data_IF_648916232233
#
_entry.id   IF_648916232233
#
_cell.length_a   1.000
_cell.length_b   1.000
_cell.length_c   1.000
_cell.angle_alpha   90.00
_cell.angle_beta   90.00
_cell.angle_gamma   90.00
#
_symmetry.space_group_name_H-M   'P 1'
#
loop_
_entity.id
_entity.type
_entity.pdbx_description
1 polymer ?
#
# COMPACT_ATOMS: atom_id res chain seq x y z
N UNK A 1 -45.86 17.33 58.31
CA UNK A 1 -45.44 18.53 57.50
C UNK A 1 -44.31 17.43 56.69
N UNK A 2 -44.98 17.55 55.81
CA UNK A 2 -43.07 16.75 54.65
C UNK A 2 -42.05 17.61 54.53
N UNK A 3 -41.31 16.55 54.48
CA UNK A 3 -39.88 17.09 54.11
C UNK A 3 -39.48 16.19 53.22
N UNK A 4 -39.63 16.35 51.24
CA UNK A 4 -39.47 15.29 49.99
C UNK A 4 -37.84 14.72 49.97
N UNK A 5 -37.76 13.60 49.40
CA UNK A 5 -36.53 13.21 49.65
C UNK A 5 -35.40 14.14 48.21
N UNK A 6 -34.31 13.62 48.33
CA UNK A 6 -33.13 14.04 47.51
C UNK A 6 -32.29 12.64 46.67
N UNK A 7 -33.07 12.30 45.99
CA UNK A 7 -31.74 11.00 45.11
C UNK A 7 -31.00 11.84 44.40
N UNK A 8 -29.99 12.07 45.20
CA UNK A 8 -28.53 12.33 44.69
C UNK A 8 -27.92 11.45 43.34
N UNK A 9 -28.63 11.91 42.12
CA UNK A 9 -28.54 11.15 40.77
C UNK A 9 -26.93 11.10 40.59
N UNK A 10 -26.31 9.94 40.53
CA UNK A 10 -24.99 9.65 40.32
C UNK A 10 -24.65 10.03 38.38
N UNK A 11 -24.56 11.50 38.32
CA UNK A 11 -24.31 11.90 36.96
C UNK A 11 -22.91 11.37 36.00
N UNK A 12 -23.42 10.29 35.59
CA UNK A 12 -22.11 9.81 34.29
C UNK A 12 -21.88 10.75 33.95
N UNK A 13 -20.65 11.22 33.35
CA UNK A 13 -20.22 12.65 32.51
C UNK A 13 -20.29 11.49 31.87
N UNK A 14 -21.35 11.59 30.57
CA UNK A 14 -20.79 11.09 29.28
C UNK A 14 -19.64 12.28 28.51
N UNK A 15 -18.22 11.59 28.58
CA UNK A 15 -17.59 12.84 27.53
C UNK A 15 -17.86 12.69 26.18
N UNK A 16 -17.14 13.91 25.55
CA UNK A 16 -17.34 14.20 24.32
C UNK A 16 -17.55 13.25 23.54
N UNK A 17 -18.69 13.16 22.85
CA UNK A 17 -18.85 12.24 21.28
C UNK A 17 -17.93 12.04 21.21
N UNK A 18 -16.69 11.04 21.08
CA UNK A 18 -15.96 10.68 20.03
C UNK A 18 -15.90 11.37 19.19
N UNK A 19 -14.98 12.77 18.66
CA UNK A 19 -14.55 13.16 17.69
C UNK A 19 -14.56 12.53 16.36
N UNK A 20 -15.04 13.04 14.94
CA UNK A 20 -15.19 12.10 14.00
C UNK A 20 -13.95 11.29 14.19
N UNK A 21 -13.54 9.88 14.02
CA UNK A 21 -12.36 9.63 14.03
C UNK A 21 -11.53 9.63 12.94
N UNK A 22 -10.21 10.39 13.29
CA UNK A 22 -9.17 10.65 12.51
C UNK A 22 -9.70 10.03 10.99
N UNK A 23 -9.37 10.78 10.20
CA UNK A 23 -9.05 10.34 8.60
C UNK A 23 -8.44 9.12 8.26
N UNK A 24 -6.86 8.91 9.26
CA UNK A 24 -6.02 8.39 8.57
C UNK A 24 -6.40 6.91 9.74
N UNK A 25 -6.82 7.01 11.26
CA UNK A 25 -7.16 6.04 11.76
C UNK A 25 -8.28 5.26 11.09
N UNK A 26 -9.45 5.81 10.70
CA UNK A 26 -10.00 4.61 9.81
C UNK A 26 -9.51 4.38 8.53
N UNK A 27 -8.73 5.03 7.66
CA UNK A 27 -7.80 4.54 6.75
C UNK A 27 -7.26 2.98 7.25
N UNK A 28 -6.54 3.13 8.03
CA UNK A 28 -5.59 2.08 8.63
C UNK A 28 -6.44 1.26 9.52
N UNK A 29 -7.35 1.39 10.38
CA UNK A 29 -8.52 0.38 10.69
C UNK A 29 -8.87 -0.31 9.07
N UNK A 30 -9.06 0.27 8.03
CA UNK A 30 -9.93 -0.65 6.81
C UNK A 30 -8.46 -1.38 6.35
N UNK A 31 -6.99 -0.80 6.27
CA UNK A 31 -6.26 -0.88 5.37
C UNK A 31 -4.82 -0.76 6.32
N UNK A 32 -4.79 -1.63 7.09
CA UNK A 32 -3.81 -1.85 8.44
C UNK A 32 -2.30 -2.01 7.18
N UNK A 33 -2.09 -2.38 6.44
CA UNK A 33 -1.13 -2.97 5.37
C UNK A 33 -0.23 -1.23 5.04
N UNK A 34 -1.26 0.27 5.43
CA UNK A 34 -0.58 0.94 5.01
C UNK A 34 -0.11 1.78 6.27
N UNK A 35 0.32 0.89 7.27
CA UNK A 35 1.05 1.50 8.16
C UNK A 35 2.34 1.26 8.43
N UNK A 36 2.86 0.54 7.29
CA UNK A 36 4.27 0.49 6.42
C UNK A 36 5.14 1.83 6.52
N UNK A 37 3.79 2.88 6.04
CA UNK A 37 4.33 4.05 5.40
C UNK A 37 3.75 5.45 7.06
N UNK A 38 3.76 4.89 8.09
CA UNK A 38 3.37 5.75 9.05
C UNK A 38 2.41 6.94 8.67
N UNK A 39 1.59 7.16 9.90
CA UNK A 39 0.68 8.00 10.46
C UNK A 39 0.89 9.38 9.32
N UNK A 40 2.40 10.05 9.32
CA UNK A 40 2.44 11.29 9.21
C UNK A 40 2.53 11.42 7.38
N UNK A 41 3.20 10.40 6.99
CA UNK A 41 3.04 10.17 5.71
C UNK A 41 1.52 10.39 4.64
N UNK A 42 0.70 9.18 5.76
CA UNK A 42 -0.63 9.36 5.24
C UNK A 42 -1.56 10.92 5.34
N UNK A 43 -1.31 11.28 6.40
CA UNK A 43 -2.17 12.86 6.36
C UNK A 43 -1.41 13.24 5.75
N UNK A 44 -0.08 13.50 4.70
CA UNK A 44 0.55 14.19 3.80
C UNK A 44 -0.38 14.13 2.57
N UNK A 45 -0.68 12.38 2.67
CA UNK A 45 -0.75 12.34 0.65
C UNK A 45 -2.56 11.55 0.91
N UNK A 46 -3.00 11.36 2.02
CA UNK A 46 -4.37 10.68 1.50
C UNK A 46 -5.11 11.75 1.17
N UNK A 47 -5.28 13.57 1.60
CA UNK A 47 -5.97 14.00 0.20
C UNK A 47 -6.02 14.27 -0.77
N UNK A 48 -4.71 13.85 -1.34
CA UNK A 48 -4.08 14.41 -2.82
C UNK A 48 -4.07 12.95 -3.45
N UNK A 49 -3.61 11.96 -2.58
CA UNK A 49 -3.63 10.65 -3.45
C UNK A 49 -4.49 9.36 -2.91
N UNK A 50 -5.65 9.58 -2.26
CA UNK A 50 -6.72 8.72 -1.81
C UNK A 50 -6.54 6.64 -2.70
N UNK A 51 -6.87 7.84 -3.63
CA UNK A 51 -7.01 6.52 -5.01
C UNK A 51 -5.92 5.46 -5.01
N UNK A 52 -4.69 5.99 -5.30
CA UNK A 52 -3.25 5.42 -5.52
C UNK A 52 -2.75 4.72 -4.14
N UNK A 53 -3.51 5.42 -2.86
CA UNK A 53 -2.86 4.96 -1.83
C UNK A 53 -4.11 3.58 -1.40
N UNK A 54 -5.08 3.61 -1.48
CA UNK A 54 -5.83 2.23 -1.78
C UNK A 54 -5.26 0.94 -2.67
N UNK A 55 -5.11 1.63 -3.57
CA UNK A 55 -4.33 0.75 -5.15
C UNK A 55 -3.22 0.35 -4.25
N UNK A 56 -2.11 0.49 -3.54
CA UNK A 56 -1.24 0.27 -3.26
C UNK A 56 -1.68 -0.68 -1.49
N UNK A 57 -2.87 -0.13 -1.13
CA UNK A 57 -3.42 -0.79 0.18
C UNK A 57 -3.36 -2.14 -0.25
N UNK A 58 -4.12 -2.75 -1.59
CA UNK A 58 -4.81 -3.57 -2.08
C UNK A 58 -3.51 -4.41 -2.67
N UNK A 59 -2.21 -3.91 -2.92
CA UNK A 59 -1.17 -4.79 -3.22
C UNK A 59 -0.37 -5.18 -2.42
N UNK A 60 -0.27 -4.20 -1.06
CA UNK A 60 0.47 -4.53 -0.02
C UNK A 60 -0.71 -6.03 0.53
N UNK A 61 -1.91 -5.77 0.74
CA UNK A 61 -2.57 -7.10 0.92
C UNK A 61 -2.31 -8.69 0.54
N UNK A 62 -2.03 -8.42 -0.49
CA UNK A 62 -1.92 -9.52 -1.66
C UNK A 62 -0.25 -10.33 -1.24
N UNK A 63 0.26 -9.16 -1.10
CA UNK A 63 1.93 -9.40 -1.19
C UNK A 63 2.48 -8.38 0.26
N UNK A 64 2.57 -9.00 0.90
CA UNK A 64 2.60 -8.67 2.23
C UNK A 64 4.18 -8.27 2.87
N UNK A 65 4.62 -9.23 1.89
CA UNK A 65 6.56 -8.87 1.98
C UNK A 65 6.80 -7.42 1.56
N UNK A 66 6.28 -6.80 0.70
CA UNK A 66 6.75 -5.37 0.07
C UNK A 66 6.07 -4.35 1.18
N UNK A 67 5.62 -4.46 1.96
CA UNK A 67 5.05 -3.67 3.52
C UNK A 67 6.29 -3.75 4.49
N UNK A 68 6.92 -5.19 4.20
CA UNK A 68 7.99 -5.21 5.10
C UNK A 68 9.28 -4.28 4.35
N UNK A 69 9.67 -3.91 3.32
CA UNK A 69 10.20 -3.56 2.59
C UNK A 69 10.41 -1.98 2.61
N UNK A 70 9.19 -2.05 2.23
CA UNK A 70 8.65 -0.39 2.85
C UNK A 70 8.63 0.29 4.11
N UNK A 71 8.76 -0.64 4.76
CA UNK A 71 9.31 0.12 6.43
C UNK A 71 10.94 0.08 6.39
N UNK A 72 11.57 -0.88 5.62
CA UNK A 72 13.02 -0.40 5.71
C UNK A 72 13.26 0.24 5.31
N UNK A 73 13.06 1.59 4.40
CA UNK A 73 13.36 2.72 3.63
C UNK A 73 13.07 3.50 4.68
N UNK A 74 13.48 4.98 3.71
CA UNK A 74 13.13 6.05 4.39
C UNK A 74 11.93 6.55 3.58
N UNK A 75 10.51 6.15 4.11
CA UNK A 75 9.63 6.54 4.08
C UNK A 75 8.81 7.93 3.81
N UNK A 76 9.34 9.05 3.86
CA UNK A 76 8.90 10.05 3.94
C UNK A 76 9.48 10.72 2.61
N UNK A 77 10.51 9.70 1.81
CA UNK A 77 10.83 10.32 0.47
C UNK A 77 9.83 9.13 -0.84
N UNK A 78 9.33 8.42 0.14
CA UNK A 78 8.62 7.63 -1.24
C UNK A 78 7.02 8.52 -1.58
N UNK A 79 7.24 9.05 -3.14
CA UNK A 79 5.67 9.57 -3.48
C UNK A 79 4.66 8.15 -3.87
N UNK A 80 3.53 8.50 -3.32
CA UNK A 80 2.68 7.34 -3.72
C UNK A 80 2.52 6.89 -5.08
N UNK A 81 2.66 7.97 -6.31
CA UNK A 81 2.97 7.99 -7.32
C UNK A 81 3.89 7.27 -8.30
N UNK A 82 4.96 7.30 -7.35
CA UNK A 82 5.93 6.85 -7.83
C UNK A 82 5.98 5.08 -7.10
N UNK A 83 5.40 4.69 -6.86
CA UNK A 83 5.23 3.29 -6.33
C UNK A 83 4.13 2.73 -7.27
N UNK A 84 4.93 1.48 -8.06
CA UNK A 84 4.67 0.61 -9.03
C UNK A 84 4.64 -0.61 -8.77
N UNK A 85 3.55 -1.60 -9.02
CA UNK A 85 3.79 -3.14 -9.07
C UNK A 85 3.49 -4.20 -10.58
N UNK A 86 3.97 -5.06 -9.60
CA UNK A 86 4.38 -5.44 -10.88
C UNK A 86 4.27 -7.22 -10.73
N UNK A 87 3.52 -8.24 -11.56
CA UNK A 87 3.70 -9.36 -11.95
C UNK A 87 3.73 -9.90 -12.86
N UNK A 88 4.85 -11.04 -12.64
CA UNK A 88 5.80 -11.83 -13.67
C UNK A 88 4.14 -12.41 -14.75
N UNK A 89 4.50 -12.60 -16.37
CA UNK A 89 3.17 -13.17 -16.39
C UNK A 89 3.33 -14.29 -16.72
N UNK A 90 4.01 -15.33 -16.20
CA UNK A 90 3.77 -16.67 -15.64
C UNK A 90 3.38 -17.06 -14.07
N UNK A 91 2.94 -15.96 -13.40
CA UNK A 91 2.85 -16.10 -12.18
C UNK A 91 3.95 -16.42 -11.10
N UNK A 92 5.02 -16.39 -11.29
CA UNK A 92 6.51 -17.05 -10.95
C UNK A 92 6.89 -15.83 -9.94
N UNK A 93 6.73 -15.14 -9.98
CA UNK A 93 7.04 -13.87 -8.56
C UNK A 93 5.86 -12.53 -9.11
N UNK A 94 6.44 -11.61 -7.77
CA UNK A 94 6.17 -10.46 -8.06
C UNK A 94 6.90 -9.34 -7.70
N UNK A 95 6.93 -7.75 -8.06
CA UNK A 95 7.73 -6.97 -7.67
C UNK A 95 7.12 -5.97 -7.59
N UNK A 96 7.77 -4.92 -6.39
CA UNK A 96 7.56 -3.43 -6.25
C UNK A 96 8.91 -2.81 -6.65
N UNK A 97 8.24 -1.55 -7.43
CA UNK A 97 9.37 -0.32 -7.25
C UNK A 97 8.83 0.88 -6.48
N UNK A 98 9.40 1.41 -5.74
CA UNK A 98 9.33 2.71 -4.83
C UNK A 98 9.64 4.12 -5.42
N UNK A 99 10.65 4.22 -6.03
CA UNK A 99 11.12 5.33 -6.86
C UNK A 99 11.52 5.29 -8.51
N UNK A 100 11.07 4.83 -8.92
CA UNK A 100 11.08 4.12 -10.47
C UNK A 100 12.71 3.82 -10.74
N UNK A 101 13.11 3.21 -11.97
CA UNK A 101 13.91 2.37 -12.07
C UNK A 101 14.30 1.00 -11.84
N UNK A 102 14.65 0.83 -10.24
CA UNK A 102 14.24 -0.64 -9.79
C UNK A 102 13.13 -1.10 -8.95
N UNK A 103 12.94 -2.41 -9.86
CA UNK A 103 11.94 -3.29 -9.14
C UNK A 103 12.30 -4.49 -8.04
N UNK A 104 11.90 -4.15 -6.68
CA UNK A 104 12.36 -5.40 -6.32
C UNK A 104 11.41 -6.62 -6.19
N UNK A 105 11.97 -7.91 -6.42
CA UNK A 105 11.15 -9.23 -6.75
C UNK A 105 11.17 -9.95 -6.12
N UNK A 106 10.06 -10.73 -5.73
CA UNK A 106 10.57 -12.45 -5.28
C UNK A 106 9.14 -12.95 -5.36
N UNK A 107 9.67 -14.55 -5.24
CA UNK A 107 8.96 -15.36 -5.85
C UNK A 107 8.17 -16.39 -4.61
N UNK A 108 9.00 -16.06 -3.25
CA UNK A 108 9.03 -16.67 -1.91
C UNK A 108 8.69 -15.31 -0.84
N UNK A 109 7.62 -14.80 -1.25
CA UNK A 109 7.12 -14.11 -0.16
C UNK A 109 7.96 -13.31 0.64
N UNK A 110 9.05 -12.41 0.22
CA UNK A 110 9.93 -11.95 0.56
C UNK A 110 11.32 -12.81 1.39
N UNK A 111 11.37 -13.66 1.07
CA UNK A 111 12.31 -14.92 1.56
C UNK A 111 13.94 -14.23 0.61
N UNK A 112 13.47 -14.29 -0.47
CA UNK A 112 14.44 -13.49 -1.19
C UNK A 112 14.04 -12.50 -2.22
N UNK A 113 14.40 -11.37 -1.98
CA UNK A 113 14.74 -10.83 -2.45
C UNK A 113 16.08 -10.07 -3.90
N UNK A 114 15.18 -10.20 -5.03
CA UNK A 114 16.42 -9.47 -6.19
C UNK A 114 15.64 -8.16 -6.73
N UNK A 115 16.77 -7.40 -7.25
CA UNK A 115 16.73 -6.11 -7.94
C UNK A 115 16.69 -6.50 -9.56
N UNK A 116 15.73 -5.68 -10.16
CA UNK A 116 15.46 -6.18 -11.22
C UNK A 116 15.54 -4.17 -12.04
N UNK A 117 15.65 -4.22 -13.41
CA UNK A 117 15.46 -2.45 -14.29
C UNK A 117 14.30 -3.70 -14.77
N UNK A 118 13.21 -2.74 -14.64
CA UNK A 118 12.15 -3.43 -15.91
C UNK A 118 11.90 -1.96 -16.89
N UNK A 119 11.55 -2.35 -18.02
CA UNK A 119 11.46 -1.38 -18.99
C UNK A 119 10.02 -1.55 -19.31
N UNK A 120 9.34 -0.23 -19.85
CA UNK A 120 7.63 -0.60 -20.64
C UNK A 120 8.24 -1.76 -22.09
N UNK A 121 7.62 -2.26 -22.34
CA UNK A 121 7.39 -3.02 -23.51
C UNK A 121 6.58 -2.28 -24.41
N UNK A 122 5.21 -2.78 -24.06
CA UNK A 122 3.32 -2.68 -25.11
C UNK A 122 2.83 -2.36 -23.70
N UNK A 123 1.57 -1.63 -24.89
CA UNK A 123 0.34 -2.01 -23.65
C UNK A 123 -0.72 -3.11 -24.87
N UNK A 124 -0.87 -4.25 -24.09
CA UNK A 124 -2.14 -4.95 -24.24
C UNK A 124 -3.75 -4.35 -23.93
N UNK A 125 -4.56 -5.16 -24.73
CA UNK A 125 -5.75 -5.00 -24.31
C UNK A 125 -6.07 -5.95 -23.66
N UNK A 126 -7.27 -5.92 -22.55
CA UNK A 126 -7.30 -6.45 -21.10
C UNK A 126 -8.57 -6.18 -20.35
N UNK A 127 -9.20 -6.95 -20.31
CA UNK A 127 -10.71 -6.75 -19.50
C UNK A 127 -11.42 -5.18 -19.28
N UNK A 128 -11.92 -4.85 -20.58
CA UNK A 128 -12.71 -3.64 -20.73
C UNK A 128 -11.27 -2.21 -20.38
N UNK A 129 -10.23 -2.77 -20.68
CA UNK A 129 -9.06 -1.83 -20.98
C UNK A 129 -7.89 -1.83 -21.82
N UNK A 130 -7.02 -1.60 -21.16
CA UNK A 130 -5.41 -1.89 -21.54
C UNK A 130 -4.33 -2.18 -19.89
N UNK A 131 -3.75 -3.02 -20.38
CA UNK A 131 -2.65 -3.32 -19.13
C UNK A 131 -1.18 -2.82 -20.40
N UNK A 132 -0.31 -2.21 -19.28
CA UNK A 132 0.90 -2.08 -19.36
C UNK A 132 2.09 -3.59 -19.38
N UNK A 133 2.82 -3.79 -20.08
CA UNK A 133 3.90 -5.37 -20.04
C UNK A 133 4.93 -4.47 -20.17
N UNK A 134 5.81 -5.21 -19.25
CA UNK A 134 7.07 -4.92 -19.34
C UNK A 134 8.21 -5.96 -19.18
N UNK A 135 9.73 -5.58 -19.46
CA UNK A 135 10.48 -6.71 -19.55
C UNK A 135 11.67 -6.09 -19.14
N UNK A 136 12.38 -7.00 -18.42
CA UNK A 136 13.76 -6.85 -17.73
C UNK A 136 14.44 -6.06 -18.98
N UNK A 137 15.51 -4.97 -18.66
CA UNK A 137 15.92 -3.95 -19.67
C UNK A 137 17.10 -5.11 -20.26
N UNK A 138 17.92 -5.70 -19.34
CA UNK A 138 19.14 -6.50 -19.83
C UNK A 138 18.52 -8.18 -19.74
N UNK A 139 19.27 -8.87 -20.19
CA UNK A 139 19.43 -10.50 -20.07
C UNK A 139 19.91 -10.68 -18.48
N UNK A 140 19.00 -10.00 -17.25
CA UNK A 140 19.56 -10.02 -16.13
C UNK A 140 19.38 -11.31 -15.71
N UNK A 141 20.51 -11.96 -15.47
CA UNK A 141 20.62 -13.31 -14.72
C UNK A 141 19.57 -13.72 -13.60
N UNK A 142 19.21 -12.83 -13.38
CA UNK A 142 18.45 -12.83 -11.87
C UNK A 142 16.77 -12.35 -12.60
N UNK A 143 16.58 -12.47 -13.42
CA UNK A 143 15.40 -12.38 -14.31
C UNK A 143 14.60 -13.58 -13.87
N UNK A 144 13.66 -14.35 -13.87
CA UNK A 144 13.03 -15.67 -13.87
C UNK A 144 11.97 -15.58 -14.54
N UNK A 145 10.86 -14.14 -15.05
CA UNK A 145 9.92 -14.22 -16.39
C UNK A 145 10.89 -13.38 -17.45
N UNK A 146 9.81 -13.72 -18.45
CA UNK A 146 10.42 -12.31 -19.77
C UNK A 146 9.63 -11.58 -19.79
N UNK A 147 8.35 -11.65 -19.17
CA UNK A 147 7.67 -10.31 -19.09
C UNK A 147 6.98 -10.23 -17.67
N UNK A 148 6.57 -9.15 -17.43
CA UNK A 148 5.82 -8.68 -16.23
C UNK A 148 4.76 -7.70 -16.67
N UNK A 149 3.82 -7.70 -15.70
CA UNK A 149 2.51 -6.98 -16.08
C UNK A 149 2.58 -6.13 -14.80
N UNK A 150 2.52 -4.67 -15.08
CA UNK A 150 1.93 -3.63 -14.11
C UNK A 150 0.49 -3.88 -13.55
N UNK A 151 0.54 -3.81 -12.71
CA UNK A 151 -0.52 -3.30 -11.58
C UNK A 151 -1.55 -2.61 -11.10
N UNK A 152 -0.53 -2.02 -11.01
CA UNK A 152 -0.47 -0.37 -9.74
C UNK A 152 -0.57 0.49 -10.68
#
# INVERSE_FOLDING_TARGET
MSVDGMDAGGGTMKGPPPGPADPVERLLKEWPELSAFGADWLRRWAPYAGRQIVGIAKVLRRYPWMAELIGQRPVGLVNPYSVEAYVARDGSEACISLFGGWAYCSADGGVNVRRLELEFSRLEPHEGGVREVYRPKKRSIFAKAKEYIRIL
#
